data_IF_974659729755
#
_entry.id   IF_974659729755
#
_cell.length_a   1.000
_cell.length_b   1.000
_cell.length_c   1.000
_cell.angle_alpha   90.00
_cell.angle_beta   90.00
_cell.angle_gamma   90.00
#
_symmetry.space_group_name_H-M   'P 1'
#
loop_
_entity.id
_entity.type
_entity.pdbx_description
1 polymer ?
#
# COMPACT_ATOMS: atom_id res chain seq x y z
N UNK A 1 3.27 11.06 25.00
CA UNK A 1 1.65 10.66 25.05
C UNK A 1 1.76 9.66 25.85
N UNK A 2 1.24 8.85 26.69
CA UNK A 2 1.26 7.42 27.49
C UNK A 2 0.53 6.07 26.51
N UNK A 3 1.24 5.16 26.82
CA UNK A 3 0.63 4.13 25.52
C UNK A 3 -0.38 3.58 26.03
N UNK A 4 -0.34 3.57 27.66
CA UNK A 4 -1.73 3.10 28.32
C UNK A 4 -3.24 3.91 28.29
N UNK A 5 -2.78 5.33 27.43
CA UNK A 5 -4.46 6.09 27.30
C UNK A 5 -4.24 5.88 25.98
N UNK A 6 -4.14 4.51 25.26
CA UNK A 6 -4.20 4.29 23.34
C UNK A 6 -5.68 3.61 23.27
N UNK A 7 -6.15 3.05 24.78
CA UNK A 7 -7.16 2.02 24.41
C UNK A 7 -7.35 0.76 23.81
N UNK A 8 -8.44 0.62 23.71
CA UNK A 8 -8.02 -1.25 22.40
C UNK A 8 -7.68 -0.78 21.28
N UNK A 9 -6.52 -1.08 20.45
CA UNK A 9 -5.84 -0.44 19.49
C UNK A 9 -5.80 -1.67 18.87
N UNK A 10 -6.12 -1.96 16.87
CA UNK A 10 -5.57 -3.09 16.24
C UNK A 10 -4.22 -3.35 16.31
N UNK A 11 -3.30 -2.31 16.67
CA UNK A 11 -1.94 -2.60 16.21
C UNK A 11 -1.23 -3.70 17.25
N UNK A 12 -0.13 -4.97 16.65
CA UNK A 12 0.18 -5.27 17.45
C UNK A 12 1.58 -4.82 17.43
N UNK A 13 2.15 -5.17 18.37
CA UNK A 13 3.69 -4.93 18.20
C UNK A 13 4.17 -6.34 17.78
N UNK A 14 5.42 -6.21 16.57
CA UNK A 14 5.94 -6.93 16.12
C UNK A 14 7.21 -6.71 15.85
N UNK A 15 8.10 -6.25 17.12
CA UNK A 15 9.30 -6.11 17.67
C UNK A 15 10.19 -7.52 17.47
N UNK A 16 9.63 -8.04 18.32
CA UNK A 16 10.20 -9.47 18.52
C UNK A 16 10.23 -10.55 17.65
N UNK A 17 9.22 -10.58 16.36
CA UNK A 17 9.21 -10.74 15.38
C UNK A 17 10.50 -10.85 14.22
N UNK A 18 10.58 -9.09 13.99
CA UNK A 18 11.38 -8.30 13.90
C UNK A 18 13.28 -8.70 14.25
N UNK A 19 13.24 -8.27 15.26
CA UNK A 19 14.52 -8.78 16.00
C UNK A 19 14.56 -9.68 16.05
N UNK A 20 14.37 -11.34 16.04
CA UNK A 20 14.53 -12.33 16.73
C UNK A 20 14.29 -13.61 15.31
N UNK A 21 13.66 -12.94 14.00
CA UNK A 21 13.47 -13.28 13.08
C UNK A 21 12.67 -15.03 13.85
N UNK A 22 11.75 -14.51 14.98
CA UNK A 22 10.21 -15.56 14.82
C UNK A 22 9.05 -15.19 14.33
N UNK A 23 8.55 -15.91 14.27
CA UNK A 23 6.80 -15.84 13.94
C UNK A 23 6.08 -14.58 14.10
N UNK A 24 5.62 -13.79 12.93
CA UNK A 24 4.69 -12.80 13.38
C UNK A 24 3.68 -12.91 14.31
N UNK A 25 3.33 -12.48 15.44
CA UNK A 25 1.81 -12.69 15.70
C UNK A 25 0.77 -12.15 14.89
N UNK A 26 1.20 -11.31 14.11
CA UNK A 26 -0.11 -10.53 13.17
C UNK A 26 -0.37 -12.22 12.30
N UNK A 27 -1.52 -12.75 11.95
CA UNK A 27 -1.90 -13.90 11.27
C UNK A 27 -3.29 -13.05 10.39
N UNK A 28 -3.45 -11.76 10.73
CA UNK A 28 -4.62 -11.40 9.86
C UNK A 28 -3.91 -9.89 9.65
N UNK A 29 -4.05 -9.52 7.69
CA UNK A 29 -3.79 -8.39 7.26
C UNK A 29 -4.40 -7.56 6.52
N UNK A 30 -5.42 -6.71 6.81
CA UNK A 30 -6.35 -5.85 6.25
C UNK A 30 -5.63 -5.25 5.67
N UNK A 31 -5.54 -5.31 3.93
CA UNK A 31 -4.88 -4.55 2.94
C UNK A 31 -6.04 -3.07 3.08
N UNK A 32 -6.62 -3.53 2.52
CA UNK A 32 -7.80 -2.34 2.27
C UNK A 32 -9.98 -2.52 2.46
N UNK A 33 -10.30 -1.53 3.21
CA UNK A 33 -11.60 -1.54 2.75
C UNK A 33 -12.07 -0.16 2.59
N UNK A 34 -12.51 -0.23 0.88
CA UNK A 34 -12.94 1.03 0.55
C UNK A 34 -14.15 0.89 0.41
N UNK A 35 -15.04 1.93 1.30
CA UNK A 35 -16.92 2.01 1.49
C UNK A 35 -17.20 3.38 0.11
N UNK A 36 -16.72 3.67 -0.75
CA UNK A 36 -16.64 4.28 -2.02
C UNK A 36 -16.80 3.55 -3.03
N UNK A 37 -15.82 2.86 -3.13
CA UNK A 37 -15.66 2.19 -3.98
C UNK A 37 -16.40 0.29 -4.18
N UNK A 38 -16.52 0.39 -2.52
CA UNK A 38 -16.87 -0.87 -2.47
C UNK A 38 -16.04 -2.01 -3.05
N UNK A 39 -14.58 -2.02 -2.47
CA UNK A 39 -13.57 -2.80 -2.48
C UNK A 39 -12.87 -3.38 -1.17
N UNK A 40 -12.69 -4.35 -1.26
CA UNK A 40 -12.11 -4.93 0.17
C UNK A 40 -10.92 -6.01 0.26
N UNK A 41 -10.00 -6.14 0.84
CA UNK A 41 -8.67 -7.50 0.32
C UNK A 41 -8.46 -7.64 2.16
N UNK A 42 -8.47 -8.91 2.27
CA UNK A 42 -8.27 -9.06 3.44
C UNK A 42 -7.15 -10.49 3.55
N UNK A 43 -6.16 -10.37 4.28
CA UNK A 43 -4.99 -11.60 3.94
C UNK A 43 -5.23 -12.57 5.46
N UNK A 44 -5.60 -13.83 5.47
CA UNK A 44 -5.36 -14.71 6.82
C UNK A 44 -4.71 -15.64 6.70
N UNK A 45 -3.20 -15.68 7.41
CA UNK A 45 -2.18 -16.54 6.99
C UNK A 45 -1.79 -16.92 5.27
N UNK A 46 -2.24 -18.03 4.68
CA UNK A 46 -1.57 -18.30 3.02
C UNK A 46 -2.55 -17.80 2.81
N UNK A 47 -3.69 -17.32 2.65
CA UNK A 47 -5.17 -17.11 2.27
C UNK A 47 -5.28 -15.87 2.32
N UNK A 48 -5.53 -15.37 1.28
CA UNK A 48 -5.81 -13.69 0.49
C UNK A 48 -7.78 -13.73 -0.09
N UNK A 49 -8.16 -12.80 0.30
CA UNK A 49 -9.67 -12.33 0.31
C UNK A 49 -9.74 -11.26 -0.89
N UNK A 50 -10.29 -11.63 -1.94
CA UNK A 50 -10.92 -9.88 -2.89
C UNK A 50 -11.76 -9.72 -2.91
N UNK A 51 -12.93 -9.26 -2.79
CA UNK A 51 -14.51 -8.83 -2.90
C UNK A 51 -15.13 -7.44 -3.68
N UNK A 52 -15.58 -7.08 -4.41
CA UNK A 52 -15.96 -5.93 -4.38
C UNK A 52 -15.83 -5.41 -6.11
N UNK A 53 -16.26 -3.82 -6.40
CA UNK A 53 -16.38 -3.31 -7.32
C UNK A 53 -14.90 -2.80 -8.32
N UNK A 54 -14.17 -4.24 -8.43
CA UNK A 54 -12.97 -3.87 -9.33
C UNK A 54 -13.57 -3.68 -10.74
N UNK A 55 -13.75 -2.19 -11.17
CA UNK A 55 -13.30 -1.88 -12.80
C UNK A 55 -12.58 -2.55 -13.28
N UNK A 56 -12.79 -3.48 -14.65
CA UNK A 56 -11.57 -3.45 -15.11
C UNK A 56 -10.05 -3.08 -15.47
N UNK A 57 -10.31 -1.75 -15.65
CA UNK A 57 -9.24 -0.95 -15.52
C UNK A 57 -8.86 -0.67 -14.12
N UNK A 58 -9.13 -1.05 -13.05
CA UNK A 58 -8.28 -1.22 -11.28
C UNK A 58 -7.60 -2.75 -11.94
N UNK A 59 -7.16 -3.43 -12.32
CA UNK A 59 -5.86 -4.42 -12.22
C UNK A 59 -4.83 -4.48 -11.80
N UNK A 60 -4.50 -3.30 -11.05
CA UNK A 60 -3.32 -2.46 -10.71
C UNK A 60 -3.78 -1.55 -9.63
N UNK A 61 -2.96 -1.45 -8.67
CA UNK A 61 -2.56 -0.51 -7.68
C UNK A 61 -2.17 0.71 -8.45
N UNK A 62 -3.44 1.41 -9.03
CA UNK A 62 -3.46 2.65 -9.73
C UNK A 62 -2.53 3.77 -9.17
N UNK A 63 -1.30 3.70 -8.11
CA UNK A 63 -0.35 4.60 -7.98
C UNK A 63 0.31 4.70 -10.11
N UNK A 64 -0.44 6.25 -10.14
CA UNK A 64 0.87 6.76 -10.93
C UNK A 64 1.99 6.69 -11.16
N UNK A 65 2.36 5.58 -11.69
CA UNK A 65 3.70 5.31 -11.63
C UNK A 65 3.48 3.73 -12.78
N UNK A 66 2.49 3.97 -13.67
CA UNK A 66 2.54 2.32 -14.53
C UNK A 66 3.69 3.36 -15.74
N UNK A 67 3.10 4.31 -16.15
CA UNK A 67 4.04 5.16 -17.25
C UNK A 67 5.50 5.55 -16.73
N UNK A 68 5.83 5.79 -15.35
CA UNK A 68 7.42 6.04 -15.16
C UNK A 68 8.03 4.61 -15.53
N UNK A 69 8.83 5.24 -16.13
CA UNK A 69 10.52 3.88 -16.54
C UNK A 69 10.65 3.61 -15.02
N UNK A 70 10.86 2.35 -15.06
CA UNK A 70 10.67 1.99 -13.39
C UNK A 70 11.95 2.03 -13.30
N UNK A 71 13.33 3.08 -12.92
CA UNK A 71 14.62 2.07 -13.01
C UNK A 71 14.77 1.38 -11.92
N UNK A 72 15.34 0.13 -12.58
CA UNK A 72 15.59 -1.23 -12.12
C UNK A 72 15.71 -1.17 -10.31
N UNK A 73 16.35 0.14 -9.78
CA UNK A 73 16.31 0.51 -8.54
C UNK A 73 16.93 2.04 -8.60
N UNK A 74 16.49 2.49 -7.62
CA UNK A 74 16.97 3.71 -6.85
C UNK A 74 18.56 3.59 -6.38
N UNK A 75 19.09 2.85 -6.77
CA UNK A 75 20.11 2.67 -6.11
C UNK A 75 21.34 2.76 -7.64
N UNK A 76 20.38 2.28 -8.56
CA UNK A 76 21.35 2.20 -10.00
C UNK A 76 21.46 3.68 -10.78
N UNK A 77 20.25 4.70 -10.15
CA UNK A 77 20.07 5.67 -10.58
C UNK A 77 20.36 6.86 -10.04
N UNK A 78 20.39 6.98 -8.29
CA UNK A 78 20.90 8.11 -7.70
C UNK A 78 22.16 7.61 -7.02
N UNK A 79 22.43 6.36 -6.72
CA UNK A 79 23.91 6.34 -5.56
C UNK A 79 24.48 5.75 -6.57
N UNK A 80 24.37 4.77 -7.81
CA UNK A 80 25.71 3.85 -8.60
C UNK A 80 26.30 5.14 -9.68
N UNK A 81 25.17 5.05 -10.79
CA UNK A 81 25.59 6.00 -11.45
C UNK A 81 26.49 7.35 -11.53
N UNK A 82 26.50 7.96 -10.66
CA UNK A 82 26.65 9.72 -9.75
C UNK A 82 26.13 10.64 -10.34
N UNK A 83 25.18 10.98 -9.66
CA UNK A 83 24.26 12.35 -9.65
C UNK A 83 24.95 13.52 -8.74
N UNK A 84 24.52 14.67 -9.27
CA UNK A 84 24.64 15.83 -8.38
C UNK A 84 23.75 15.25 -7.02
N UNK A 85 23.23 14.93 -7.33
CA UNK A 85 22.33 14.01 -6.02
C UNK A 85 23.16 13.40 -5.03
N UNK A 86 23.20 12.45 -5.39
CA UNK A 86 24.84 11.36 -5.08
C UNK A 86 25.66 12.28 -3.93
N UNK A 87 26.43 13.12 -4.60
CA UNK A 87 27.47 13.95 -4.16
C UNK A 87 26.84 14.81 -3.14
N UNK A 88 25.50 15.56 -3.15
CA UNK A 88 25.45 16.69 -2.12
C UNK A 88 25.05 15.76 -1.07
N UNK A 89 24.54 14.76 -1.28
CA UNK A 89 24.00 13.63 -0.12
C UNK A 89 25.35 13.11 0.56
N UNK A 90 26.43 12.72 -0.35
CA UNK A 90 27.69 12.28 0.30
C UNK A 90 28.25 13.80 1.23
N UNK A 91 28.00 14.52 0.60
CA UNK A 91 28.69 16.01 1.78
C UNK A 91 28.07 16.15 3.10
N UNK A 92 26.63 15.95 2.74
CA UNK A 92 26.21 15.94 4.09
C UNK A 92 26.14 14.73 4.98
N UNK A 93 26.84 13.27 4.76
CA UNK A 93 27.57 12.28 5.85
C UNK A 93 26.02 11.65 5.72
N UNK A 94 25.15 11.64 4.65
CA UNK A 94 24.13 11.17 4.73
C UNK A 94 24.60 9.39 4.39
N UNK A 95 23.72 8.34 4.63
CA UNK A 95 24.36 6.78 4.39
C UNK A 95 23.34 6.97 3.37
N UNK A 96 24.48 6.51 2.36
CA UNK A 96 23.50 5.81 0.75
C UNK A 96 23.87 4.45 0.87
N UNK A 97 23.17 3.21 0.36
CA UNK A 97 23.05 2.04 -0.33
C UNK A 97 24.27 1.66 -0.60
N UNK A 98 25.16 0.71 0.05
CA UNK A 98 26.04 -0.25 -0.78
C UNK A 98 26.27 -1.02 -1.07
N UNK A 99 24.98 -1.73 -1.12
CA UNK A 99 24.81 -3.36 -1.20
C UNK A 99 24.17 -3.45 -2.56
N UNK A 100 24.45 -4.48 -3.02
CA UNK A 100 23.94 -4.57 -4.72
C UNK A 100 22.64 -5.65 -4.30
N UNK A 101 21.70 -5.26 -5.48
CA UNK A 101 20.27 -5.52 -5.33
C UNK A 101 19.80 -6.66 -4.81
N UNK A 102 20.44 -7.79 -5.02
CA UNK A 102 20.48 -9.08 -4.81
C UNK A 102 19.73 -9.88 -3.96
N UNK A 103 19.09 -8.72 -2.89
CA UNK A 103 18.19 -8.78 -1.49
C UNK A 103 16.61 -8.47 -2.34
N UNK A 104 16.74 -7.28 -3.38
CA UNK A 104 15.46 -7.15 -3.97
C UNK A 104 15.49 -8.37 -5.30
N UNK A 105 16.37 -8.60 -6.14
CA UNK A 105 16.14 -9.98 -6.81
C UNK A 105 15.67 -10.76 -6.17
N UNK A 106 16.04 -11.58 -5.15
CA UNK A 106 15.57 -12.30 -4.22
C UNK A 106 14.44 -12.49 -3.87
N UNK A 107 13.60 -11.01 -3.35
CA UNK A 107 12.30 -10.84 -3.36
C UNK A 107 11.43 -10.49 -4.00
N UNK A 108 11.78 -11.00 -5.31
CA UNK A 108 10.77 -10.21 -6.44
C UNK A 108 10.07 -11.71 -6.81
N UNK A 109 8.84 -11.85 -6.86
CA UNK A 109 7.98 -12.31 -7.45
C UNK A 109 7.66 -12.84 -8.96
N UNK A 110 8.28 -13.44 -9.26
CA UNK A 110 8.11 -13.41 -11.16
C UNK A 110 7.16 -14.32 -11.38
N UNK A 111 5.90 -13.64 -11.89
CA UNK A 111 4.98 -13.84 -12.60
C UNK A 111 4.84 -14.64 -14.01
N UNK A 112 5.24 -15.67 -14.10
CA UNK A 112 4.82 -15.86 -16.23
C UNK A 112 3.62 -15.89 -15.98
N UNK A 113 3.40 -15.34 -17.45
CA UNK A 113 1.71 -15.11 -17.80
C UNK A 113 0.89 -16.02 -17.59
N UNK A 114 -0.15 -15.31 -16.96
CA UNK A 114 -1.72 -16.19 -16.50
C UNK A 114 -1.81 -17.79 -17.01
N UNK A 115 -1.71 -19.01 -16.47
CA UNK A 115 -2.16 -20.21 -17.16
C UNK A 115 -3.49 -19.99 -18.23
N UNK A 116 -3.76 -20.99 -18.78
CA UNK A 116 -5.01 -21.06 -19.91
C UNK A 116 -6.27 -21.33 -19.21
N UNK A 117 -6.07 -22.24 -17.98
CA UNK A 117 -7.02 -22.54 -17.08
C UNK A 117 -7.19 -21.44 -16.24
N UNK A 118 -6.44 -20.66 -15.88
CA UNK A 118 -6.73 -19.57 -14.94
C UNK A 118 -8.50 -19.24 -14.63
N UNK A 119 -9.35 -19.86 -13.27
CA UNK A 119 -10.47 -19.86 -13.40
C UNK A 119 -10.90 -17.77 -13.37
N UNK A 120 -11.31 -16.92 -14.38
CA UNK A 120 -10.96 -15.53 -14.06
C UNK A 120 -12.00 -15.19 -12.82
N UNK A 121 -11.29 -14.55 -11.79
CA UNK A 121 -12.21 -13.97 -11.06
C UNK A 121 -12.24 -12.35 -11.40
N UNK A 122 -13.56 -12.21 -10.99
CA UNK A 122 -14.44 -11.01 -11.09
C UNK A 122 -15.02 -10.92 -9.77
N UNK A 123 -14.43 -10.12 -9.02
CA UNK A 123 -14.40 -9.60 -7.37
C UNK A 123 -16.51 -8.85 -7.59
N UNK A 124 -16.78 -7.98 -8.67
CA UNK A 124 -17.83 -7.29 -9.01
C UNK A 124 -19.16 -8.50 -8.76
N UNK A 125 -18.81 -9.75 -8.99
CA UNK A 125 -19.63 -10.84 -9.42
C UNK A 125 -20.15 -12.05 -8.45
N UNK A 126 -18.81 -12.55 -7.93
CA UNK A 126 -18.13 -13.00 -6.76
C UNK A 126 -16.76 -12.72 -6.30
N UNK A 127 -16.90 -13.21 -4.64
CA UNK A 127 -15.51 -12.79 -3.93
C UNK A 127 -13.94 -13.99 -4.57
N UNK A 128 -13.46 -13.33 -4.56
CA UNK A 128 -11.87 -14.57 -5.08
C UNK A 128 -10.97 -14.93 -3.95
N UNK A 129 -10.74 -15.86 -3.94
CA UNK A 129 -9.69 -16.71 -2.93
C UNK A 129 -8.76 -17.45 -3.52
N UNK A 130 -7.44 -16.65 -2.96
CA UNK A 130 -5.98 -17.24 -3.42
C UNK A 130 -5.22 -17.78 -2.27
N UNK A 131 -4.22 -18.46 -2.77
CA UNK A 131 -3.24 -19.29 -1.61
C UNK A 131 -1.87 -18.56 -2.00
N UNK A 132 -1.72 -17.83 -1.40
CA UNK A 132 -0.17 -16.87 -1.03
C UNK A 132 0.82 -17.73 -1.74
N UNK A 133 0.77 -18.82 -0.47
CA UNK A 133 1.76 -19.48 -0.40
C UNK A 133 2.05 -20.30 -1.67
N UNK A 134 1.01 -21.10 -2.10
CA UNK A 134 1.06 -21.77 -3.03
C UNK A 134 1.07 -21.22 -4.92
N UNK A 135 -0.01 -19.71 -4.49
CA UNK A 135 -0.03 -19.02 -5.85
C UNK A 135 0.50 -17.50 -5.61
N UNK A 136 1.81 -16.75 -5.44
CA UNK A 136 1.77 -15.36 -4.92
C UNK A 136 1.75 -14.60 -6.15
N UNK A 137 1.19 -15.22 -7.22
CA UNK A 137 0.78 -14.25 -8.67
C UNK A 137 -0.85 -14.29 -8.53
N UNK A 138 -1.69 -14.97 -7.71
CA UNK A 138 -3.10 -15.12 -7.84
C UNK A 138 -3.45 -15.02 -9.23
N UNK A 139 -3.44 -16.48 -9.40
CA UNK A 139 -3.95 -16.29 -10.79
C UNK A 139 -5.28 -17.80 -10.66
N UNK A 140 -4.82 -18.58 -9.83
CA UNK A 140 -5.95 -19.82 -9.34
C UNK A 140 -7.10 -19.68 -8.14
N UNK A 141 -8.09 -18.71 -9.04
CA UNK A 141 -9.60 -18.81 -7.94
C UNK A 141 -10.40 -19.78 -7.12
N UNK A 142 -9.39 -20.09 -5.83
CA UNK A 142 -10.19 -21.27 -5.21
C UNK A 142 -11.29 -20.79 -4.41
N UNK A 143 -11.95 -20.05 -4.41
CA UNK A 143 -13.24 -19.67 -3.42
C UNK A 143 -14.74 -20.74 -3.79
N UNK A 144 -14.55 -20.97 -4.73
CA UNK A 144 -15.88 -21.97 -5.13
C UNK A 144 -15.81 -23.20 -4.13
N UNK A 145 -14.53 -23.74 -3.69
CA UNK A 145 -13.66 -24.91 -3.39
C UNK A 145 -13.91 -24.86 -1.97
N UNK A 146 -13.97 -23.67 -0.93
CA UNK A 146 -14.02 -23.40 0.03
C UNK A 146 -14.84 -22.29 0.49
N UNK A 147 -16.35 -22.33 0.57
CA UNK A 147 -17.05 -21.47 0.81
C UNK A 147 -17.17 -20.94 2.33
N UNK A 148 -17.29 -21.82 2.67
CA UNK A 148 -17.06 -21.80 4.58
C UNK A 148 -15.65 -20.33 4.97
N UNK A 149 -14.24 -20.87 4.25
CA UNK A 149 -13.60 -20.24 4.54
C UNK A 149 -14.26 -18.37 3.87
N UNK A 150 -14.21 -18.21 2.68
CA UNK A 150 -14.89 -16.89 2.04
C UNK A 150 -15.82 -16.32 3.33
N UNK A 151 -17.11 -17.15 3.49
CA UNK A 151 -17.87 -16.48 4.57
C UNK A 151 -17.04 -16.39 6.24
N UNK A 152 -16.34 -16.96 6.22
CA UNK A 152 -15.28 -16.74 7.44
C UNK A 152 -14.71 -15.17 7.68
N UNK A 153 -13.91 -15.44 6.45
CA UNK A 153 -13.16 -13.97 5.89
C UNK A 153 -13.86 -12.82 5.46
N UNK A 154 -15.18 -12.66 4.78
CA UNK A 154 -16.09 -11.74 4.88
C UNK A 154 -16.51 -11.28 5.70
N UNK A 155 -17.38 -11.97 7.34
CA UNK A 155 -17.48 -11.95 8.45
C UNK A 155 -16.22 -11.19 9.29
N UNK A 156 -15.61 -11.55 9.14
CA UNK A 156 -14.18 -10.54 9.47
C UNK A 156 -13.97 -9.29 8.67
N UNK A 157 -13.90 -9.31 7.35
CA UNK A 157 -14.17 -7.67 7.08
C UNK A 157 -15.73 -6.57 7.77
N UNK A 158 -16.46 -7.61 7.48
CA UNK A 158 -17.76 -6.93 7.51
C UNK A 158 -17.29 -6.31 9.40
N UNK A 159 -16.54 -7.18 10.14
CA UNK A 159 -16.06 -6.47 11.55
C UNK A 159 -15.36 -5.13 11.14
N UNK A 160 -14.21 -5.34 10.80
CA UNK A 160 -13.24 -3.76 10.42
C UNK A 160 -14.38 -2.66 9.70
N UNK A 161 -15.14 -3.00 9.23
CA UNK A 161 -16.59 -2.14 8.56
C UNK A 161 -16.94 -1.49 9.29
N UNK A 162 -17.58 -2.21 10.94
CA UNK A 162 -18.27 -1.67 11.71
C UNK A 162 -17.53 -0.63 12.91
N UNK A 163 -16.27 -0.97 12.39
CA UNK A 163 -15.29 0.00 13.66
C UNK A 163 -14.54 1.10 12.64
N UNK A 164 -14.84 1.03 11.12
CA UNK A 164 -13.95 1.62 10.44
C UNK A 164 -14.95 3.25 10.45
N UNK A 165 -14.16 4.52 10.44
CA UNK A 165 -14.01 5.70 10.16
C UNK A 165 -14.51 6.28 9.33
N UNK A 166 -15.35 7.05 8.94
CA UNK A 166 -15.34 7.98 7.82
C UNK A 166 -14.21 8.59 6.98
N UNK A 167 -14.31 8.27 5.81
CA UNK A 167 -12.70 8.58 4.81
C UNK A 167 -13.19 10.15 5.25
N UNK A 168 -11.44 11.02 5.66
CA UNK A 168 -11.67 12.41 5.88
C UNK A 168 -11.11 12.97 4.81
N UNK A 169 -12.09 12.64 3.62
CA UNK A 169 -11.58 13.32 2.27
C UNK A 169 -12.54 14.58 2.17
N UNK A 170 -11.29 16.26 2.31
CA UNK A 170 -11.44 17.30 2.13
C UNK A 170 -10.96 17.85 0.91
N UNK A 171 -11.85 18.89 0.44
CA UNK A 171 -11.39 19.83 -0.96
C UNK A 171 -10.01 20.01 -0.55
N UNK A 172 -9.37 20.24 -1.29
CA UNK A 172 -7.92 20.64 -1.57
C UNK A 172 -8.46 22.44 -0.78
N UNK A 173 -7.33 22.45 0.41
CA UNK A 173 -7.15 23.90 0.31
C UNK A 173 -6.12 24.96 -0.55
N UNK A 174 -6.70 25.54 -0.88
CA UNK A 174 -6.11 26.86 -2.58
C UNK A 174 -5.06 26.97 -1.85
N UNK A 175 -4.76 27.34 -0.76
CA UNK A 175 -3.72 28.13 0.10
C UNK A 175 -2.57 27.39 0.33
N UNK A 176 -2.63 26.02 0.13
CA UNK A 176 -1.59 24.83 0.62
C UNK A 176 -0.97 24.69 -1.04
N UNK A 177 -0.94 25.27 -2.12
CA UNK A 177 -0.45 25.07 -3.21
C UNK A 177 0.62 25.63 -3.20
N UNK A 178 1.92 24.98 -3.32
CA UNK A 178 3.46 25.74 -3.28
C UNK A 178 3.77 26.48 -4.28
N UNK A 179 2.62 26.99 -5.37
CA UNK A 179 3.31 28.35 -6.03
C UNK A 179 2.86 29.42 -5.18
N UNK A 180 1.70 29.19 -3.85
CA UNK A 180 1.57 30.70 -3.21
C UNK A 180 2.95 30.23 -2.10
N UNK A 181 3.69 29.83 -2.18
CA UNK A 181 4.61 29.68 -1.06
C UNK A 181 6.50 29.31 -1.53
N UNK A 182 6.28 29.87 -2.93
CA UNK A 182 7.86 30.38 -3.86
C UNK A 182 8.28 28.40 -3.82
N UNK A 183 6.86 27.65 -4.45
CA UNK A 183 7.50 26.41 -4.85
C UNK A 183 7.85 25.44 -3.84
N UNK A 184 7.61 26.24 -2.62
CA UNK A 184 7.75 25.37 -1.42
C UNK A 184 6.44 24.24 -0.57
N UNK A 185 6.68 23.16 -0.34
CA UNK A 185 5.52 22.30 0.43
C UNK A 185 5.96 22.50 2.04
N UNK A 186 5.10 23.98 2.28
CA UNK A 186 4.82 24.44 3.90
C UNK A 186 3.88 24.32 4.74
N UNK A 187 3.72 24.21 6.33
CA UNK A 187 2.38 24.29 6.81
C UNK A 187 1.62 25.66 6.85
N UNK A 188 1.22 25.52 6.05
CA UNK A 188 0.11 26.61 5.46
C UNK A 188 -0.54 27.23 5.73
N UNK A 189 -1.07 26.88 7.24
CA UNK A 189 -2.05 26.98 8.49
C UNK A 189 -1.32 27.68 9.50
N UNK A 190 0.04 27.45 9.56
CA UNK A 190 0.36 28.02 10.41
C UNK A 190 1.05 29.85 10.33
N UNK A 191 0.70 30.34 11.12
CA UNK A 191 0.60 32.02 10.57
C UNK A 191 2.30 32.26 10.33
N UNK A 192 3.23 31.81 10.16
CA UNK A 192 4.27 32.67 9.93
C UNK A 192 4.01 32.11 7.96
N UNK A 193 3.16 31.30 7.61
CA UNK A 193 3.57 30.69 6.40
C UNK A 193 1.61 31.64 5.60
N UNK A 194 1.31 31.88 6.13
CA UNK A 194 -0.61 32.20 5.80
C UNK A 194 0.34 33.51 4.55
N UNK A 195 -0.10 33.26 3.36
CA UNK A 195 0.48 34.42 2.14
C UNK A 195 -1.00 34.81 1.62
N UNK A 196 -0.69 35.83 1.15
CA UNK A 196 -2.21 36.13 0.42
C UNK A 196 -1.94 36.02 -1.25
N UNK A 197 -2.32 34.83 -1.59
CA UNK A 197 -1.91 34.08 -3.02
C UNK A 197 -3.14 35.23 -3.75
N UNK A 198 -2.04 35.35 -4.76
CA UNK A 198 -2.49 36.44 -6.05
C UNK A 198 -3.36 35.30 -7.16
N UNK A 199 -2.47 34.21 -7.01
CA UNK A 199 -3.40 32.76 -7.87
C UNK A 199 -4.43 32.30 -7.89
N UNK A 200 -5.33 32.30 -6.53
CA UNK A 200 -6.57 31.48 -6.10
C UNK A 200 -7.23 32.65 -6.68
N UNK A 201 -7.93 32.09 -7.68
CA UNK A 201 -9.33 32.58 -8.08
C UNK A 201 -10.52 32.39 -7.24
N UNK A 202 -10.92 33.95 -7.45
CA UNK A 202 -11.87 34.38 -5.80
C UNK A 202 -13.35 33.44 -7.15
#
# INVERSE_FOLDING_TARGET
GDTKNLGDIDGQSIWDALVTNSPSPRTEILHNIDPIDNISSLRRGDLKLITGNLTADVKTFSGILEDMDKPQSMDEWVFQNGSTVRDILKEMGLYLPQATDTWREGSEVKCDGAPETANECSPFHAPCLYNITADPCEMTNIADRYPEVVESMLNTIKTFEGQAVKPQFQAQDPHGDPMCHGFAYVPWLDPEHITNCSFIKK
#
